data_IF_728154524740
#
_entry.id   IF_728154524740
#
_cell.length_a   1.000
_cell.length_b   1.000
_cell.length_c   1.000
_cell.angle_alpha   90.00
_cell.angle_beta   90.00
_cell.angle_gamma   90.00
#
_symmetry.space_group_name_H-M   'P 1'
#
loop_
_entity.id
_entity.type
_entity.pdbx_description
1 polymer ?
#
# COMPACT_ATOMS: atom_id res chain seq x y z
N UNK A 1 0.10 50.03 27.22
CA UNK A 1 -0.12 49.48 28.64
C UNK A 1 -1.73 49.21 28.90
N UNK A 2 -2.07 48.08 29.11
CA UNK A 2 -2.31 46.90 29.40
C UNK A 2 -3.41 45.85 28.70
N UNK A 3 -2.61 44.18 28.08
CA UNK A 3 -3.20 43.71 28.51
C UNK A 3 -3.99 42.55 29.58
N UNK A 4 -4.79 42.71 29.82
CA UNK A 4 -5.50 41.86 30.96
C UNK A 4 -6.20 40.31 30.24
N UNK A 5 -5.52 39.12 30.06
CA UNK A 5 -5.83 37.98 29.43
C UNK A 5 -5.65 37.45 30.68
N UNK A 6 -7.19 37.31 31.90
CA UNK A 6 -6.94 36.46 32.71
C UNK A 6 -7.56 35.35 32.29
N UNK A 7 -6.69 34.20 32.05
CA UNK A 7 -7.01 32.77 31.74
C UNK A 7 -6.72 32.05 32.76
N UNK A 8 -7.31 31.12 33.41
CA UNK A 8 -7.17 30.44 34.53
C UNK A 8 -6.57 29.00 34.10
N UNK A 9 -5.73 28.70 35.49
CA UNK A 9 -5.20 27.45 35.81
C UNK A 9 -4.49 26.49 35.05
N UNK A 10 -3.51 26.89 34.85
CA UNK A 10 -2.36 25.67 34.12
C UNK A 10 -2.83 23.86 34.69
N UNK A 11 -3.89 23.03 34.46
CA UNK A 11 -3.94 21.94 34.93
C UNK A 11 -3.29 21.08 34.28
N UNK A 12 -2.52 20.37 34.88
CA UNK A 12 -2.01 18.83 34.72
C UNK A 12 -0.73 18.36 33.53
N UNK A 13 -0.27 19.36 33.43
CA UNK A 13 0.93 17.79 31.86
C UNK A 13 0.66 16.52 32.66
N UNK A 14 0.29 15.06 32.40
CA UNK A 14 1.37 14.06 32.47
C UNK A 14 1.81 13.74 32.37
N UNK A 15 2.65 13.90 33.07
CA UNK A 15 3.92 13.39 33.36
C UNK A 15 4.10 12.01 32.73
N UNK A 16 4.75 11.52 31.34
CA UNK A 16 4.90 10.32 30.95
C UNK A 16 6.32 9.52 30.80
N UNK A 17 6.25 9.51 32.42
CA UNK A 17 7.91 8.59 32.81
C UNK A 17 7.38 7.33 32.53
N UNK A 18 8.04 6.64 31.35
CA UNK A 18 8.34 5.06 31.41
C UNK A 18 8.08 4.73 30.14
N UNK A 19 8.47 3.88 29.51
CA UNK A 19 8.23 3.01 28.43
C UNK A 19 6.69 2.45 28.31
N UNK A 20 6.02 2.90 27.62
CA UNK A 20 4.84 1.83 27.60
C UNK A 20 4.91 0.47 27.31
N UNK A 21 4.65 -0.40 27.97
CA UNK A 21 4.90 -1.88 28.02
C UNK A 21 3.78 -2.24 27.51
N UNK A 22 2.69 -1.52 27.21
CA UNK A 22 1.37 -1.91 26.96
C UNK A 22 1.17 -2.22 25.69
N UNK A 23 0.76 -3.85 25.54
CA UNK A 23 0.52 -4.17 24.02
C UNK A 23 -0.18 -2.97 23.00
N UNK A 24 0.36 -2.97 22.01
CA UNK A 24 -0.70 -1.92 20.67
C UNK A 24 -1.98 -2.02 20.93
N UNK A 25 -2.81 -1.34 21.03
CA UNK A 25 -4.32 -1.39 21.09
C UNK A 25 -4.52 -2.08 19.10
N UNK A 26 -3.86 -2.14 18.16
CA UNK A 26 -4.03 -2.74 17.34
C UNK A 26 -3.50 -4.22 17.04
N UNK A 27 -4.54 -4.99 16.88
CA UNK A 27 -4.39 -6.39 16.33
C UNK A 27 -3.54 -6.75 14.81
N UNK A 28 -2.76 -7.42 15.35
CA UNK A 28 -2.04 -8.00 13.87
C UNK A 28 -3.44 -8.30 12.72
N UNK A 29 -3.66 -6.90 12.32
CA UNK A 29 -4.68 -6.96 11.03
C UNK A 29 -4.40 -7.89 9.70
N UNK A 30 -2.95 -8.24 10.02
CA UNK A 30 -2.56 -8.98 8.88
C UNK A 30 -2.75 -10.12 9.72
N UNK A 31 -3.40 -11.36 8.51
CA UNK A 31 -3.99 -12.96 8.61
C UNK A 31 -3.40 -13.26 7.18
N UNK A 32 -1.99 -13.50 7.03
CA UNK A 32 -1.73 -14.25 5.95
C UNK A 32 -2.27 -15.21 4.97
N UNK A 33 -3.11 -16.02 6.06
CA UNK A 33 -3.73 -17.26 5.44
C UNK A 33 -5.29 -16.82 4.69
N UNK A 34 -5.42 -15.77 5.37
CA UNK A 34 -6.81 -14.90 4.85
C UNK A 34 -6.70 -13.97 3.63
N UNK A 35 -5.85 -13.75 3.25
CA UNK A 35 -5.72 -13.23 1.87
C UNK A 35 -5.99 -14.01 0.59
N UNK A 36 -6.55 -13.76 -0.09
CA UNK A 36 -6.55 -14.75 -1.42
C UNK A 36 -5.45 -15.02 -2.32
N UNK A 37 -5.28 -16.64 -2.40
CA UNK A 37 -4.72 -16.98 -2.66
C UNK A 37 -4.35 -16.61 -4.40
N UNK A 38 -3.45 -16.39 -5.30
CA UNK A 38 -3.65 -16.02 -6.86
C UNK A 38 -2.37 -17.04 -7.25
N UNK A 39 -2.97 -17.67 -8.11
CA UNK A 39 -1.94 -19.08 -8.72
C UNK A 39 -1.80 -18.11 -10.35
N UNK A 40 -0.62 -18.10 -10.86
CA UNK A 40 -0.28 -17.49 -11.96
C UNK A 40 0.12 -18.92 -12.98
N UNK A 41 -0.54 -19.48 -13.85
CA UNK A 41 -0.45 -20.50 -14.66
C UNK A 41 1.17 -20.23 -15.55
N UNK A 42 1.23 -21.54 -15.84
CA UNK A 42 2.71 -21.44 -16.52
C UNK A 42 3.72 -21.05 -16.11
N UNK A 43 4.06 -20.50 -14.29
CA UNK A 43 4.93 -20.42 -13.55
C UNK A 43 6.02 -20.54 -13.70
N UNK A 44 7.60 -20.27 -14.23
CA UNK A 44 8.78 -21.20 -14.09
C UNK A 44 9.13 -21.07 -13.10
N UNK A 45 9.80 -22.60 -12.76
CA UNK A 45 10.15 -23.14 -11.16
C UNK A 45 11.20 -22.09 -10.45
N UNK A 46 11.97 -21.48 -11.61
CA UNK A 46 13.08 -20.55 -11.01
C UNK A 46 12.36 -18.89 -10.36
N UNK A 47 10.72 -18.83 -11.22
CA UNK A 47 10.30 -17.53 -10.94
C UNK A 47 9.49 -17.89 -9.41
N UNK A 48 9.68 -18.92 -9.18
CA UNK A 48 8.49 -19.22 -7.48
C UNK A 48 9.44 -18.67 -6.49
N UNK A 49 9.31 -18.06 -5.97
CA UNK A 49 9.68 -17.85 -4.49
C UNK A 49 9.99 -18.86 -3.76
N UNK A 50 11.04 -18.68 -2.56
CA UNK A 50 11.39 -19.47 -1.69
C UNK A 50 10.35 -19.53 -0.34
N UNK A 51 9.75 -19.91 0.31
CA UNK A 51 8.58 -20.76 0.83
C UNK A 51 9.17 -19.79 2.10
N UNK A 52 8.04 -19.28 3.13
CA UNK A 52 8.57 -18.97 4.42
C UNK A 52 9.63 -19.51 5.24
N UNK A 53 9.59 -20.62 4.87
CA UNK A 53 10.07 -22.21 6.19
C UNK A 53 11.51 -22.12 5.85
N UNK A 54 11.38 -21.71 4.02
CA UNK A 54 12.75 -22.17 3.42
C UNK A 54 14.00 -20.85 3.80
N UNK A 55 12.88 -19.53 3.92
CA UNK A 55 13.67 -18.27 4.26
C UNK A 55 13.86 -18.38 5.68
N UNK A 56 13.36 -19.13 6.55
CA UNK A 56 14.07 -18.77 7.73
C UNK A 56 14.93 -19.59 8.24
N UNK A 57 15.22 -20.35 7.59
CA UNK A 57 16.52 -20.90 7.11
C UNK A 57 17.82 -20.25 6.77
N UNK A 58 17.65 -19.18 6.14
CA UNK A 58 18.03 -18.58 5.13
C UNK A 58 18.92 -17.52 6.50
N UNK A 59 20.42 -17.44 6.90
CA UNK A 59 20.95 -16.95 8.13
C UNK A 59 20.60 -15.43 7.75
N UNK A 60 20.36 -14.83 9.15
CA UNK A 60 19.80 -13.33 8.72
C UNK A 60 21.34 -12.32 8.35
N UNK A 61 21.03 -10.96 8.35
CA UNK A 61 22.71 -10.38 8.12
C UNK A 61 23.57 -9.90 9.20
N UNK A 62 22.99 -9.78 10.58
CA UNK A 62 22.78 -9.88 11.73
C UNK A 62 23.66 -11.36 12.21
N UNK A 63 23.37 -12.49 11.39
CA UNK A 63 23.74 -13.59 12.20
C UNK A 63 25.18 -13.31 10.92
N UNK A 64 25.27 -12.90 9.94
CA UNK A 64 26.70 -13.40 9.08
C UNK A 64 27.65 -12.00 9.35
N UNK A 65 27.50 -10.93 10.27
CA UNK A 65 28.52 -10.06 10.66
C UNK A 65 28.51 -10.81 12.20
N UNK A 66 29.39 -11.22 12.60
CA UNK A 66 30.11 -11.31 13.40
C UNK A 66 29.84 -10.34 14.46
N UNK A 67 29.88 -9.91 15.76
CA UNK A 67 30.09 -8.83 16.44
C UNK A 67 31.89 -8.44 16.63
N UNK A 68 32.56 -8.40 15.83
CA UNK A 68 33.89 -8.31 15.53
C UNK A 68 33.92 -6.77 14.83
N UNK A 69 34.61 -5.39 15.15
CA UNK A 69 34.79 -4.14 14.72
C UNK A 69 35.08 -4.78 13.04
N UNK A 70 34.30 -4.13 12.23
CA UNK A 70 34.92 -4.31 10.63
C UNK A 70 36.45 -4.26 10.38
N UNK A 71 36.71 -5.58 10.37
CA UNK A 71 38.03 -5.24 9.44
C UNK A 71 38.00 -6.03 8.38
N UNK A 72 38.26 -4.98 6.79
CA UNK A 72 37.78 -5.32 5.77
C UNK A 72 38.56 -6.61 5.20
N UNK A 73 37.59 -7.25 4.64
CA UNK A 73 37.94 -8.25 4.11
C UNK A 73 37.46 -8.04 1.73
N UNK A 74 38.89 -8.35 0.81
CA UNK A 74 39.03 -7.82 -0.08
C UNK A 74 37.96 -8.42 -0.61
N UNK A 75 37.01 -7.53 -1.65
CA UNK A 75 36.20 -7.73 -2.56
C UNK A 75 37.07 -8.24 -3.33
N UNK A 76 36.72 -9.90 -3.64
CA UNK A 76 36.83 -10.77 -4.87
C UNK A 76 35.96 -10.29 -6.05
N UNK A 77 36.41 -10.22 -7.01
CA UNK A 77 35.70 -10.01 -8.58
C UNK A 77 35.35 -11.41 -9.19
N UNK A 78 34.85 -11.89 -8.90
CA UNK A 78 34.46 -13.29 -10.40
C UNK A 78 33.13 -13.23 -11.01
N UNK A 79 32.59 -11.89 -11.98
CA UNK A 79 30.98 -11.77 -12.22
C UNK A 79 32.08 -12.76 -13.48
N UNK A 80 31.52 -14.00 -13.59
CA UNK A 80 31.48 -15.03 -14.70
C UNK A 80 30.20 -14.86 -15.41
N UNK A 81 30.09 -14.06 -16.77
CA UNK A 81 29.21 -13.95 -17.85
C UNK A 81 29.63 -15.26 -18.41
N UNK A 82 28.45 -16.55 -17.51
CA UNK A 82 27.92 -17.79 -18.55
C UNK A 82 27.45 -17.24 -19.83
N UNK A 83 27.56 -17.32 -21.48
CA UNK A 83 26.83 -16.60 -22.48
C UNK A 83 25.30 -17.84 -22.79
N UNK A 84 24.89 -17.27 -22.20
CA UNK A 84 23.40 -17.63 -21.94
C UNK A 84 22.72 -17.34 -23.04
N UNK A 85 22.42 -18.67 -24.31
CA UNK A 85 21.73 -18.00 -25.43
C UNK A 85 20.83 -17.28 -25.33
N UNK A 86 20.70 -16.15 -25.91
CA UNK A 86 19.62 -15.00 -25.87
C UNK A 86 18.26 -15.54 -25.50
N UNK A 87 17.48 -15.64 -24.54
CA UNK A 87 15.99 -15.52 -24.57
C UNK A 87 15.13 -14.90 -25.38
N UNK A 88 14.45 -15.33 -26.49
CA UNK A 88 13.90 -14.49 -27.15
C UNK A 88 13.01 -14.24 -26.13
N UNK A 89 12.52 -12.78 -25.87
CA UNK A 89 12.42 -11.87 -24.64
C UNK A 89 11.27 -11.87 -25.25
N UNK A 90 9.72 -12.95 -24.55
CA UNK A 90 8.70 -12.44 -24.42
C UNK A 90 8.49 -11.20 -23.70
N UNK A 91 9.05 -10.29 -24.40
CA UNK A 91 8.62 -9.01 -23.95
C UNK A 91 7.19 -8.73 -23.55
N UNK A 92 6.82 -8.09 -21.93
CA UNK A 92 5.80 -7.69 -21.29
C UNK A 92 4.56 -7.42 -22.16
N UNK A 93 3.35 -8.67 -22.70
CA UNK A 93 2.28 -8.22 -23.05
C UNK A 93 1.66 -7.43 -22.18
N UNK A 94 2.23 -6.08 -22.14
CA UNK A 94 1.42 -5.16 -20.89
C UNK A 94 1.64 -4.23 -20.89
N UNK A 95 1.53 -3.02 -22.34
CA UNK A 95 0.94 -1.85 -22.09
C UNK A 95 -0.61 -1.84 -22.81
N UNK A 96 -0.81 -2.92 -23.45
CA UNK A 96 -2.54 -2.54 -23.88
C UNK A 96 -3.22 -2.55 -22.54
N UNK A 97 -2.85 -3.99 -22.08
CA UNK A 97 -3.73 -3.92 -20.63
C UNK A 97 -4.02 -2.99 -19.64
N UNK A 98 -3.10 -1.27 -19.82
CA UNK A 98 -3.38 -1.04 -18.39
C UNK A 98 -4.13 0.00 -20.17
N UNK A 99 -4.38 0.33 -20.65
CA UNK A 99 -5.03 1.12 -21.56
C UNK A 99 -6.38 0.39 -21.66
N UNK A 100 -6.96 -0.79 -21.19
CA UNK A 100 -7.91 -1.33 -21.24
C UNK A 100 -9.03 -0.73 -19.98
N UNK A 101 -8.01 -0.67 -19.02
CA UNK A 101 -8.20 -0.17 -17.70
C UNK A 101 -8.70 1.16 -17.45
N UNK A 102 -8.11 2.07 -18.28
CA UNK A 102 -8.27 3.55 -18.54
C UNK A 102 -9.29 4.01 -19.31
N UNK A 103 -9.54 2.89 -20.38
CA UNK A 103 -11.36 3.09 -20.86
C UNK A 103 -12.57 2.37 -20.20
N UNK A 104 -12.50 1.30 -19.46
CA UNK A 104 -13.41 0.68 -18.52
C UNK A 104 -13.54 2.16 -17.55
N UNK A 105 -12.28 2.71 -16.80
CA UNK A 105 -12.50 3.41 -15.86
C UNK A 105 -13.06 5.11 -16.51
N UNK A 106 -12.66 5.22 -18.31
CA UNK A 106 -13.37 6.27 -18.43
C UNK A 106 -15.26 6.29 -19.36
N UNK A 107 -15.48 5.21 -18.88
CA UNK A 107 -16.63 4.43 -19.53
C UNK A 107 -17.57 5.13 -18.12
N UNK A 108 -17.04 4.16 -16.76
CA UNK A 108 -17.43 4.54 -15.79
C UNK A 108 -18.08 5.81 -15.37
N UNK A 109 -16.69 6.36 -15.40
CA UNK A 109 -16.67 7.89 -15.41
C UNK A 109 -18.07 8.89 -15.81
N UNK A 110 -17.99 8.70 -17.14
CA UNK A 110 -19.04 9.27 -17.97
C UNK A 110 -20.67 8.56 -17.91
N UNK A 111 -20.44 7.46 -17.43
CA UNK A 111 -21.49 6.85 -16.88
C UNK A 111 -22.61 7.60 -15.40
N UNK A 112 -21.57 7.52 -14.21
CA UNK A 112 -21.42 8.13 -13.48
C UNK A 112 -21.98 10.16 -13.71
N UNK A 113 -21.35 10.36 -14.52
CA UNK A 113 -21.71 11.90 -14.64
C UNK A 113 -23.17 12.45 -15.31
N UNK A 114 -23.34 11.39 -15.86
CA UNK A 114 -24.82 11.39 -16.43
C UNK A 114 -25.83 11.26 -15.72
N UNK A 115 -25.41 10.28 -14.29
CA UNK A 115 -26.96 9.72 -12.92
C UNK A 115 -26.18 10.82 -12.34
N UNK A 116 -25.56 11.50 -12.02
CA UNK A 116 -25.34 12.97 -11.15
C UNK A 116 -26.24 14.10 -11.90
N UNK A 117 -26.42 14.38 -13.51
CA UNK A 117 -26.76 15.26 -13.85
C UNK A 117 -28.54 14.82 -13.54
N UNK A 118 -28.71 13.69 -13.96
CA UNK A 118 -29.87 13.05 -13.76
C UNK A 118 -30.70 13.56 -12.52
N UNK A 119 -29.74 12.99 -11.53
CA UNK A 119 -29.89 13.03 -9.96
C UNK A 119 -30.45 14.48 -9.89
N UNK A 120 -29.31 15.67 -10.45
CA UNK A 120 -29.69 17.23 -10.21
C UNK A 120 -31.01 17.75 -10.78
N UNK A 121 -31.15 17.35 -12.02
CA UNK A 121 -32.31 17.83 -12.67
C UNK A 121 -33.81 17.37 -11.46
N UNK A 122 -33.54 16.03 -10.85
CA UNK A 122 -34.39 15.73 -10.13
C UNK A 122 -34.70 15.95 -8.78
N UNK A 123 -33.69 16.81 -8.53
CA UNK A 123 -33.94 17.69 -7.32
C UNK A 123 -34.56 19.10 -7.64
N UNK A 124 -33.78 19.40 -8.83
CA UNK A 124 -34.14 20.58 -8.88
C UNK A 124 -36.07 20.67 -9.19
N UNK A 125 -36.42 19.85 -9.92
CA UNK A 125 -37.94 19.73 -10.02
C UNK A 125 -38.56 19.19 -9.03
N UNK A 126 -38.16 18.39 -7.69
CA UNK A 126 -38.41 18.34 -6.75
C UNK A 126 -38.67 19.80 -5.83
N UNK A 127 -37.83 20.30 -5.56
CA UNK A 127 -37.78 21.20 -5.04
C UNK A 127 -39.08 22.56 -5.63
N UNK A 128 -38.94 22.65 -6.77
CA UNK A 128 -39.93 23.48 -7.10
C UNK A 128 -41.05 22.94 -7.18
N UNK A 129 -41.29 21.96 -7.25
CA UNK A 129 -43.15 21.11 -6.90
C UNK A 129 -43.39 21.26 -4.89
N UNK A 130 -41.58 21.41 -4.57
CA UNK A 130 -42.45 21.78 -2.81
C UNK A 130 -42.82 22.93 -3.09
N UNK A 131 -42.03 23.73 -3.62
CA UNK A 131 -42.36 25.38 -3.41
C UNK A 131 -43.98 25.99 -3.72
N UNK A 132 -43.77 25.17 -5.11
CA UNK A 132 -45.31 25.02 -5.90
C UNK A 132 -46.74 24.89 -4.84
N UNK A 133 -46.21 23.58 -3.38
CA UNK A 133 -46.97 22.81 -3.04
C UNK A 133 -47.02 23.69 -1.73
N UNK A 134 -46.06 24.41 -1.16
CA UNK A 134 -46.05 25.19 0.14
C UNK A 134 -46.53 26.35 0.01
N UNK A 135 -46.81 27.15 -1.10
CA UNK A 135 -47.29 28.52 -1.14
C UNK A 135 -48.87 28.12 -1.75
#
# INVERSE_FOLDING_TARGET
>A
MSQEHDQPSLTDAPVHEGIHVEPPPFEPGYQPESLPHISVPDLSPDAEGLTAEALSQVPTLTELVDEAPAEALPIAPVFEVSAHPAPTEATQDAPVQADLWVEELHVRMGKLTDDIHTLNARLDRLDERNKTTKA
#
